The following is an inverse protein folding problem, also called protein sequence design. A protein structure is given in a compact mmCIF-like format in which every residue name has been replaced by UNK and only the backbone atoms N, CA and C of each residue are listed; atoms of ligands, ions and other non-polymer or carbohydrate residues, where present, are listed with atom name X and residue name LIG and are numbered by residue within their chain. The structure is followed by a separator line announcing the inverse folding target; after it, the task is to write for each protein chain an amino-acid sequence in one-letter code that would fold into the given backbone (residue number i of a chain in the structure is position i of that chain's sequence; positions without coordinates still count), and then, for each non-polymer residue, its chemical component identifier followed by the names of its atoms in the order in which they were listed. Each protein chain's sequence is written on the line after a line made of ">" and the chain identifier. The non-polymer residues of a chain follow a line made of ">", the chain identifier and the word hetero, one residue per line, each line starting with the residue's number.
data_IF_898974625567
#
_entry.id   IF_898974625567
#
_cell.length_a   1.000
_cell.length_b   1.000
_cell.length_c   1.000
_cell.angle_alpha   90.00
_cell.angle_beta   90.00
_cell.angle_gamma   90.00
#
_symmetry.space_group_name_H-M   'P 1'
#
loop_
_entity.id
_entity.type
_entity.pdbx_description
1 polymer ?
#
# COMPACT_ATOMS: atom_id res chain seq x y z
N UNK A 1 36.37 46.56 63.92
CA UNK A 1 36.72 45.64 62.52
C UNK A 1 35.47 46.24 61.50
N UNK A 2 35.88 45.89 60.59
CA UNK A 2 34.94 46.08 59.57
C UNK A 2 35.40 44.50 58.67
N UNK A 3 34.11 43.94 57.93
CA UNK A 3 34.00 42.64 57.36
C UNK A 3 33.53 43.29 55.77
N UNK A 4 34.07 42.90 54.63
CA UNK A 4 33.59 43.13 52.99
C UNK A 4 33.86 41.73 52.61
N UNK A 5 33.08 41.62 51.59
CA UNK A 5 33.38 40.09 50.68
C UNK A 5 32.79 40.83 49.45
N UNK A 6 33.65 39.52 48.62
CA UNK A 6 33.35 40.16 47.32
C UNK A 6 33.12 38.46 46.99
N UNK A 7 31.95 38.20 46.38
CA UNK A 7 31.17 37.50 45.89
C UNK A 7 32.53 36.88 44.30
N UNK A 8 32.85 37.10 43.50
CA UNK A 8 33.64 36.42 42.52
C UNK A 8 32.98 36.86 41.02
N UNK A 9 31.56 37.04 41.65
CA UNK A 9 30.87 37.89 40.16
C UNK A 9 30.48 39.54 39.91
N UNK A 10 31.48 40.41 40.73
CA UNK A 10 31.25 41.39 40.35
C UNK A 10 30.32 42.05 41.56
N UNK A 11 29.64 41.57 42.20
CA UNK A 11 28.96 41.76 43.36
C UNK A 11 30.04 41.62 44.61
N UNK A 12 29.38 42.54 46.08
CA UNK A 12 30.12 42.64 47.05
C UNK A 12 29.06 42.54 48.31
N UNK A 13 29.41 42.41 49.36
CA UNK A 13 28.81 42.59 50.96
C UNK A 13 29.53 42.95 51.54
N UNK A 14 28.81 43.12 52.91
CA UNK A 14 29.30 43.44 54.11
C UNK A 14 28.36 43.22 55.37
N UNK A 15 29.32 42.81 56.54
CA UNK A 15 28.91 42.38 57.50
C UNK A 15 29.67 40.60 58.02
N UNK A 16 29.56 40.30 59.69
CA UNK A 16 30.11 39.34 59.87
C UNK A 16 29.38 38.02 59.35
N UNK A 17 28.69 38.03 58.44
CA UNK A 17 27.89 37.38 57.69
C UNK A 17 27.70 37.67 56.36
N UNK A 18 27.97 36.81 55.11
CA UNK A 18 27.48 37.25 53.65
C UNK A 18 26.54 36.32 53.03
N UNK A 19 25.61 36.84 52.56
CA UNK A 19 24.59 36.25 51.25
C UNK A 19 24.26 36.46 50.28
N UNK A 20 24.56 35.73 48.98
CA UNK A 20 24.30 36.23 47.93
C UNK A 20 23.76 35.16 47.08
N UNK A 21 23.32 35.52 45.85
CA UNK A 21 22.66 34.21 44.74
C UNK A 21 23.40 34.28 43.64
N UNK A 22 23.75 33.17 43.22
CA UNK A 22 24.58 33.24 42.04
C UNK A 22 23.36 32.72 40.75
N UNK A 23 23.25 34.07 40.00
CA UNK A 23 22.46 33.62 38.96
C UNK A 23 22.73 32.92 37.51
N UNK A 24 23.79 32.47 37.22
CA UNK A 24 24.67 31.90 36.29
C UNK A 24 25.40 30.68 36.99
N UNK A 25 25.91 29.32 36.28
CA UNK A 25 26.61 28.66 36.67
C UNK A 25 28.34 29.04 36.57
N UNK A 26 28.98 28.38 36.85
CA UNK A 26 30.17 29.21 36.73
C UNK A 26 31.19 28.55 38.56
N UNK A 27 32.17 28.84 38.14
CA UNK A 27 33.01 28.60 39.31
C UNK A 27 33.32 30.03 40.11
N UNK A 28 33.12 30.63 41.20
CA UNK A 28 33.39 32.04 41.85
C UNK A 28 34.33 31.74 42.81
N UNK A 29 35.55 32.47 42.98
CA UNK A 29 35.98 32.78 44.28
C UNK A 29 35.92 33.86 44.93
N UNK A 30 35.02 33.53 46.52
CA UNK A 30 34.59 34.06 47.50
C UNK A 30 35.72 34.85 47.96
N UNK A 31 36.02 36.07 48.36
CA UNK A 31 37.19 36.83 49.61
C UNK A 31 36.57 37.48 50.35
N UNK A 32 36.40 36.77 51.54
CA UNK A 32 36.61 37.88 52.95
C UNK A 32 37.85 39.00 53.27
N UNK A 33 37.47 40.27 53.24
CA UNK A 33 38.24 41.24 53.66
C UNK A 33 37.92 41.76 55.36
N UNK A 34 38.77 41.28 56.11
CA UNK A 34 38.81 41.84 57.51
C UNK A 34 39.40 42.92 57.69
N UNK A 35 39.38 44.05 58.58
CA UNK A 35 39.68 45.67 58.72
C UNK A 35 39.97 45.50 60.29
N UNK A 36 40.91 45.16 61.43
CA UNK A 36 40.62 45.37 62.54
C UNK A 36 40.60 46.79 63.10
N UNK A 37 40.34 47.10 64.42
CA UNK A 37 40.24 48.86 64.79
C UNK A 37 41.73 49.15 64.67
N UNK A 38 42.75 48.87 64.38
CA UNK A 38 44.34 49.84 64.10
C UNK A 38 44.30 49.72 62.49
N UNK A 39 43.35 49.43 61.40
CA UNK A 39 43.25 49.21 60.04
C UNK A 39 43.97 48.34 59.76
N UNK A 40 44.90 47.17 60.32
CA UNK A 40 45.47 46.08 59.52
C UNK A 40 44.18 45.44 59.08
N UNK A 41 44.51 44.77 57.88
CA UNK A 41 43.75 43.93 56.98
C UNK A 41 44.48 42.75 56.45
N UNK A 42 43.33 41.66 56.99
CA UNK A 42 43.89 40.49 56.46
C UNK A 42 42.73 39.69 55.60
N UNK A 43 42.92 38.84 54.99
CA UNK A 43 42.00 37.88 53.38
C UNK A 43 41.89 36.52 54.16
N UNK A 44 40.66 36.36 53.24
CA UNK A 44 40.44 34.51 53.09
C UNK A 44 39.70 34.58 52.24
N UNK A 45 40.04 33.22 51.29
CA UNK A 45 39.25 32.91 50.21
C UNK A 45 38.91 31.24 49.97
N UNK A 46 37.65 31.09 49.11
CA UNK A 46 37.05 29.96 49.17
C UNK A 46 36.23 30.16 47.61
N UNK A 47 36.57 29.11 46.87
CA UNK A 47 35.43 28.77 46.05
C UNK A 47 34.30 27.95 45.67
N UNK A 48 33.20 28.60 45.16
CA UNK A 48 31.55 28.25 44.68
C UNK A 48 31.71 27.43 43.73
N UNK A 49 31.72 26.73 43.35
CA UNK A 49 30.75 26.14 41.88
C UNK A 49 29.47 25.72 42.02
N UNK A 50 28.84 26.13 41.08
CA UNK A 50 27.35 26.72 40.45
C UNK A 50 26.93 25.72 39.42
N UNK A 51 26.08 25.06 39.47
CA UNK A 51 26.21 24.18 37.94
C UNK A 51 24.36 24.46 37.67
N UNK A 52 24.56 24.31 36.61
CA UNK A 52 23.38 24.36 35.41
C UNK A 52 22.76 23.20 36.08
N UNK A 53 21.46 22.91 35.88
CA UNK A 53 20.16 22.20 35.87
C UNK A 53 21.16 21.01 34.88
N UNK A 54 20.97 19.99 35.07
CA UNK A 54 21.19 19.15 34.09
C UNK A 54 19.45 19.04 33.26
N UNK A 55 20.48 19.22 31.83
CA UNK A 55 19.28 18.78 30.27
C UNK A 55 18.30 17.62 30.72
N UNK A 56 17.11 17.63 30.57
CA UNK A 56 16.01 16.49 30.93
C UNK A 56 15.71 15.78 29.15
N UNK A 57 15.70 14.67 28.68
CA UNK A 57 15.24 14.41 27.31
C UNK A 57 13.89 15.21 27.15
N UNK A 58 13.12 15.19 26.09
CA UNK A 58 12.23 15.38 25.71
C UNK A 58 11.34 14.23 25.95
N UNK A 59 9.89 14.29 25.70
CA UNK A 59 9.53 13.10 25.74
C UNK A 59 8.00 13.04 24.31
N UNK A 60 8.82 11.88 23.37
CA UNK A 60 8.14 11.59 22.44
C UNK A 60 6.45 11.46 22.35
N UNK A 61 5.64 11.68 21.69
CA UNK A 61 4.41 11.21 21.58
C UNK A 61 3.62 12.25 20.34
N UNK A 62 2.59 10.93 19.61
CA UNK A 62 1.98 11.36 18.74
C UNK A 62 0.65 10.45 18.41
N UNK A 63 0.16 11.53 17.61
CA UNK A 63 -1.45 10.50 17.19
C UNK A 63 -1.00 10.42 15.59
N UNK A 64 -1.55 9.41 15.38
CA UNK A 64 -1.73 9.02 13.39
C UNK A 64 -3.51 9.10 13.56
N UNK A 65 -3.76 9.42 12.67
CA UNK A 65 -5.91 9.30 12.00
C UNK A 65 -5.44 9.39 10.60
N UNK A 66 -6.09 8.37 9.97
CA UNK A 66 -6.57 7.09 10.52
C UNK A 66 -5.39 6.53 10.54
N UNK A 67 -4.77 5.26 11.22
CA UNK A 67 -3.78 4.21 11.62
C UNK A 67 -3.76 3.39 10.67
N UNK A 68 -5.22 2.54 10.06
CA UNK A 68 -5.52 2.00 9.32
C UNK A 68 -6.56 2.18 8.19
N UNK A 69 -6.04 1.67 6.75
CA UNK A 69 -7.21 1.98 6.01
C UNK A 69 -6.92 1.17 4.52
N UNK A 70 -7.71 1.35 3.51
CA UNK A 70 -7.17 0.90 1.93
C UNK A 70 -6.39 2.17 1.65
N UNK A 71 -5.66 0.93 0.44
CA UNK A 71 -4.41 1.91 -0.27
C UNK A 71 -5.04 2.81 -1.08
N UNK A 72 -4.84 4.20 -2.44
CA UNK A 72 -4.31 5.13 -0.91
C UNK A 72 -4.33 5.74 0.03
N UNK A 73 -3.97 5.72 1.62
CA UNK A 73 -4.35 6.30 2.57
C UNK A 73 -3.57 7.18 2.90
N UNK A 74 -4.32 8.20 3.13
CA UNK A 74 -3.53 9.63 3.76
C UNK A 74 -3.90 9.67 5.22
N UNK A 75 -2.77 9.96 5.72
CA UNK A 75 -2.68 9.96 7.54
C UNK A 75 -2.44 11.12 7.96
N UNK A 76 -3.17 11.72 9.17
CA UNK A 76 -2.20 13.09 9.66
C UNK A 76 -1.64 12.44 10.73
N UNK A 77 -0.35 13.54 11.12
CA UNK A 77 0.46 12.67 12.62
C UNK A 77 0.46 13.99 12.98
N UNK A 78 -0.06 14.11 13.78
CA UNK A 78 0.13 15.23 15.37
C UNK A 78 0.47 14.76 16.59
N UNK A 79 2.01 15.29 17.01
CA UNK A 79 2.85 15.30 17.97
C UNK A 79 2.49 16.75 18.73
N UNK A 80 1.80 17.27 19.55
CA UNK A 80 1.18 18.15 19.75
C UNK A 80 1.44 18.34 21.01
N UNK A 81 1.61 16.96 21.58
CA UNK A 81 1.65 16.13 23.37
C UNK A 81 2.86 16.11 23.30
N UNK A 82 3.73 16.24 22.48
CA UNK A 82 5.12 15.98 22.62
C UNK A 82 5.52 17.15 24.04
N UNK A 83 6.13 16.65 24.73
CA UNK A 83 6.98 17.58 25.89
C UNK A 83 8.41 17.74 26.04
N UNK A 84 8.76 18.53 26.47
CA UNK A 84 9.55 18.67 27.39
C UNK A 84 9.95 19.29 28.58
N UNK A 85 10.16 18.43 30.09
CA UNK A 85 10.12 18.62 31.64
C UNK A 85 10.83 20.00 31.20
N UNK A 86 12.20 20.62 31.24
CA UNK A 86 13.11 21.50 31.75
C UNK A 86 13.46 22.39 30.54
N UNK A 87 12.92 22.15 29.10
CA UNK A 87 13.55 22.89 27.91
C UNK A 87 12.13 23.18 26.91
N UNK A 88 13.02 23.15 25.48
CA UNK A 88 11.82 23.47 24.87
C UNK A 88 12.31 22.04 23.93
N UNK A 89 10.83 21.44 22.66
CA UNK A 89 11.39 20.82 21.88
C UNK A 89 11.48 21.79 20.94
N UNK A 90 13.31 21.46 19.81
CA UNK A 90 13.38 22.24 18.69
C UNK A 90 13.04 21.58 17.19
N UNK A 91 12.61 20.49 17.21
CA UNK A 91 12.65 19.86 15.92
C UNK A 91 11.77 18.60 16.15
N UNK A 92 11.10 18.07 15.01
CA UNK A 92 10.21 17.06 14.84
C UNK A 92 10.01 16.55 13.73
N UNK A 93 11.05 15.35 14.10
CA UNK A 93 11.30 14.28 12.29
C UNK A 93 10.93 13.69 12.22
N UNK A 94 9.93 13.01 11.05
CA UNK A 94 8.86 12.21 11.10
C UNK A 94 9.45 11.03 9.96
N UNK A 95 9.92 10.17 10.24
CA UNK A 95 10.16 9.05 8.87
C UNK A 95 8.65 8.08 8.90
N UNK A 96 8.18 7.55 7.99
CA UNK A 96 7.08 6.88 7.49
C UNK A 96 7.36 5.36 7.44
N UNK A 97 8.42 5.08 7.52
CA UNK A 97 8.64 3.68 7.48
C UNK A 97 8.91 2.74 6.31
N UNK A 98 8.32 3.60 4.81
CA UNK A 98 8.72 3.25 3.60
C UNK A 98 9.77 3.38 3.00
N UNK A 99 11.16 3.74 3.27
CA UNK A 99 11.96 4.55 2.91
C UNK A 99 11.97 5.80 1.73
N UNK A 100 10.32 6.85 2.43
CA UNK A 100 10.33 8.12 1.39
C UNK A 100 11.06 8.71 2.39
N UNK A 101 11.33 9.91 1.47
CA UNK A 101 12.12 11.19 2.83
C UNK A 101 10.99 11.59 4.03
N UNK A 102 11.96 11.76 4.70
CA UNK A 102 11.08 12.50 6.04
C UNK A 102 10.70 13.95 6.07
N UNK A 103 9.76 14.23 6.73
CA UNK A 103 9.05 15.39 6.97
C UNK A 103 9.46 16.19 8.33
N UNK A 104 9.33 17.51 8.55
CA UNK A 104 9.26 18.17 9.34
C UNK A 104 8.13 19.18 9.71
N UNK A 105 8.02 19.05 11.13
CA UNK A 105 6.98 19.95 12.13
C UNK A 105 6.28 19.23 13.01
N UNK A 106 5.63 19.87 13.93
CA UNK A 106 5.12 18.90 14.80
C UNK A 106 3.59 18.30 14.46
N UNK A 107 2.97 18.77 13.02
CA UNK A 107 1.80 17.82 12.30
C UNK A 107 2.04 17.77 10.30
N UNK A 108 1.82 16.93 10.14
CA UNK A 108 2.38 16.65 9.42
C UNK A 108 1.15 15.15 8.55
N UNK A 109 0.95 15.80 7.07
CA UNK A 109 0.26 14.61 6.57
C UNK A 109 0.97 13.90 5.16
N UNK A 110 0.70 12.42 5.28
CA UNK A 110 1.55 11.61 4.42
C UNK A 110 0.32 10.28 3.82
N UNK A 111 0.86 10.42 2.74
CA UNK A 111 0.27 9.21 1.95
C UNK A 111 0.40 8.13 1.38
N UNK A 112 -0.25 6.93 2.15
CA UNK A 112 0.90 5.32 1.50
C UNK A 112 0.14 5.25 1.01
N UNK A 113 1.13 5.02 -1.00
CA UNK A 113 0.04 4.38 -1.84
C UNK A 113 -0.18 3.07 -2.11
N UNK A 114 0.99 1.81 -1.17
CA UNK A 114 0.47 0.66 -1.77
C UNK A 114 0.49 -0.01 -0.38
N UNK A 115 -0.68 -1.45 -0.20
CA UNK A 115 -0.98 -1.69 0.39
C UNK A 115 0.41 -2.60 1.73
N UNK A 116 0.68 -2.01 2.85
CA UNK A 116 1.80 -3.07 3.53
C UNK A 116 1.70 -2.06 5.05
N UNK A 117 2.39 -2.70 6.07
CA UNK A 117 2.28 -2.35 7.07
C UNK A 117 3.65 -1.82 7.57
N UNK A 118 3.53 -0.43 7.95
CA UNK A 118 4.59 1.05 8.16
C UNK A 118 4.82 1.20 9.48
N UNK A 119 6.17 1.36 10.39
CA UNK A 119 6.62 1.89 11.45
C UNK A 119 6.84 3.30 11.31
N UNK A 120 5.59 3.81 11.33
CA UNK A 120 6.11 5.24 12.00
C UNK A 120 6.69 5.76 12.79
N UNK A 121 7.74 6.45 12.59
CA UNK A 121 8.74 7.03 13.65
C UNK A 121 8.74 8.90 13.82
N UNK A 122 8.51 8.92 14.81
CA UNK A 122 8.60 10.36 15.42
C UNK A 122 10.22 10.42 16.16
N UNK A 123 10.90 11.40 15.54
CA UNK A 123 12.24 12.03 16.54
C UNK A 123 11.86 13.53 17.03
N UNK A 124 12.19 13.45 18.44
CA UNK A 124 12.32 15.00 18.91
C UNK A 124 13.34 15.16 19.44
N UNK A 125 13.80 16.42 19.28
CA UNK A 125 14.96 17.32 20.20
C UNK A 125 14.86 18.46 20.61
N UNK A 126 15.38 18.25 22.01
CA UNK A 126 15.31 19.54 22.76
C UNK A 126 16.06 20.98 22.20
N UNK A 127 16.34 21.93 23.00
CA UNK A 127 16.95 23.18 22.92
C UNK A 127 19.03 22.55 23.76
N UNK A 128 18.61 20.94 24.46
CA UNK A 128 19.92 20.74 25.16
C UNK A 128 20.35 19.96 24.28
N UNK A 129 19.81 19.29 23.02
CA UNK A 129 20.01 18.71 22.07
C UNK A 129 20.08 17.16 22.22
N UNK A 130 19.16 16.52 23.35
CA UNK A 130 18.80 15.36 23.69
C UNK A 130 17.64 15.24 22.84
N UNK A 131 17.56 13.69 22.88
CA UNK A 131 16.49 13.18 21.96
C UNK A 131 15.39 11.88 22.62
N UNK A 132 14.70 12.09 22.13
CA UNK A 132 13.33 11.09 22.09
C UNK A 132 12.87 10.39 21.28
N UNK A 133 11.92 9.48 21.33
CA UNK A 133 11.75 8.80 19.63
C UNK A 133 10.49 8.23 20.18
N UNK A 134 9.33 8.33 19.15
CA UNK A 134 8.08 7.33 19.50
C UNK A 134 8.06 6.18 18.14
N UNK A 135 7.22 5.14 18.44
CA UNK A 135 6.90 4.55 17.26
C UNK A 135 5.63 4.05 17.19
N UNK A 136 4.96 4.42 15.81
CA UNK A 136 3.30 3.95 15.85
C UNK A 136 3.19 3.15 14.43
N UNK A 137 2.57 2.15 14.34
CA UNK A 137 2.40 1.37 13.03
C UNK A 137 1.19 1.68 12.55
N UNK A 138 1.64 1.71 11.51
CA UNK A 138 0.19 2.14 10.35
C UNK A 138 0.17 0.88 9.45
N UNK A 139 -1.36 0.45 9.35
CA UNK A 139 -2.02 -0.80 8.51
C UNK A 139 -2.40 -0.20 7.22
N UNK A 140 -1.99 -0.55 6.56
CA UNK A 140 -2.51 -0.02 4.43
C UNK A 140 -3.22 -1.31 3.82
N UNK A 141 -4.01 -1.35 3.93
CA UNK A 141 -5.07 -3.02 3.32
C UNK A 141 -4.86 -2.43 1.57
N UNK A 142 -4.78 -3.76 1.03
CA UNK A 142 -5.42 -3.57 -0.31
C UNK A 142 -6.77 -3.37 -0.67
N UNK A 143 -7.09 -2.72 -2.17
CA UNK A 143 -8.52 -2.70 -2.26
C UNK A 143 -8.56 -4.25 -2.30
N UNK A 144 -9.70 -5.05 -1.77
CA UNK A 144 -9.69 -6.59 -1.93
C UNK A 144 -10.16 -6.94 -3.36
N UNK A 145 -9.75 -7.91 -4.13
CA UNK A 145 -9.67 -8.44 -5.38
C UNK A 145 -11.37 -9.12 -5.39
N UNK A 146 -11.98 -8.69 -6.32
CA UNK A 146 -13.10 -9.42 -6.84
C UNK A 146 -12.92 -10.56 -8.05
N UNK A 147 -13.27 -11.76 -7.92
CA UNK A 147 -13.30 -12.43 -8.80
C UNK A 147 -13.85 -12.27 -10.28
N UNK A 148 -13.18 -12.32 -11.96
CA UNK A 148 -13.81 -11.81 -13.00
C UNK A 148 -15.27 -12.75 -13.10
N UNK A 149 -16.18 -12.36 -13.36
CA UNK A 149 -16.69 -13.10 -14.34
C UNK A 149 -16.60 -13.44 -15.68
N UNK A 150 -16.30 -14.78 -16.09
CA UNK A 150 -16.22 -15.24 -17.22
C UNK A 150 -17.41 -15.52 -18.23
N UNK A 151 -17.48 -14.92 -19.49
CA UNK A 151 -18.61 -15.07 -20.45
C UNK A 151 -18.24 -15.24 -21.77
N UNK A 152 -18.84 -16.62 -22.65
CA UNK A 152 -18.38 -16.40 -23.93
C UNK A 152 -19.62 -16.85 -24.77
N UNK A 153 -19.40 -16.21 -26.25
CA UNK A 153 -20.41 -17.07 -27.69
C UNK A 153 -19.72 -17.50 -28.32
N UNK A 154 -20.45 -18.14 -29.25
CA UNK A 154 -19.81 -18.73 -30.33
C UNK A 154 -20.78 -18.70 -31.54
N UNK A 155 -20.25 -18.35 -32.71
CA UNK A 155 -20.85 -18.52 -34.14
C UNK A 155 -20.66 -19.66 -34.98
N UNK A 156 -21.63 -20.31 -34.83
CA UNK A 156 -23.41 -20.28 -34.83
C UNK A 156 -23.00 -20.36 -33.14
N UNK A 157 -24.19 -19.61 -32.91
CA UNK A 157 -25.19 -20.07 -31.61
C UNK A 157 -25.84 -20.97 -31.39
N UNK A 158 -25.31 -22.56 -31.49
CA UNK A 158 -26.07 -23.69 -31.99
C UNK A 158 -25.50 -24.08 -30.62
N UNK A 159 -25.56 -25.01 -29.65
CA UNK A 159 -25.19 -26.50 -29.25
C UNK A 159 -24.91 -27.64 -29.99
N UNK A 160 -25.74 -27.76 -30.89
CA UNK A 160 -25.58 -28.86 -32.40
C UNK A 160 -25.50 -28.69 -33.08
N UNK A 161 -24.48 -28.60 -33.90
CA UNK A 161 -24.26 -28.22 -35.47
C UNK A 161 -24.36 -29.73 -36.54
N UNK A 162 -25.15 -29.32 -37.35
CA UNK A 162 -25.16 -30.86 -38.12
C UNK A 162 -25.07 -30.07 -39.62
N UNK A 163 -23.51 -30.81 -39.66
CA UNK A 163 -22.60 -30.22 -41.07
C UNK A 163 -21.44 -31.51 -41.59
N UNK A 164 -20.92 -31.18 -42.09
CA UNK A 164 -19.95 -32.14 -42.79
C UNK A 164 -18.65 -31.53 -42.25
N UNK A 165 -17.89 -31.90 -41.26
CA UNK A 165 -16.76 -31.47 -40.97
C UNK A 165 -15.60 -31.43 -42.10
N UNK A 166 -14.87 -31.12 -42.51
CA UNK A 166 -14.51 -29.72 -41.13
C UNK A 166 -15.35 -28.94 -41.35
N UNK A 167 -15.54 -27.92 -39.44
CA UNK A 167 -16.20 -26.80 -39.14
C UNK A 167 -15.53 -25.97 -38.32
N UNK A 168 -15.68 -24.96 -39.02
CA UNK A 168 -14.65 -23.48 -38.33
C UNK A 168 -15.86 -23.07 -37.21
N UNK A 169 -15.54 -22.87 -36.24
CA UNK A 169 -16.50 -21.83 -34.77
C UNK A 169 -15.71 -20.74 -34.52
N UNK A 170 -16.15 -19.94 -34.76
CA UNK A 170 -15.79 -18.52 -33.66
C UNK A 170 -16.35 -18.38 -32.38
N UNK A 171 -15.49 -17.46 -31.52
CA UNK A 171 -15.46 -17.70 -29.87
C UNK A 171 -15.57 -16.57 -29.90
N UNK A 172 -16.26 -15.94 -29.13
CA UNK A 172 -15.54 -13.99 -28.14
C UNK A 172 -16.10 -14.50 -27.48
N UNK A 173 -15.43 -14.17 -26.36
CA UNK A 173 -15.48 -13.56 -24.94
C UNK A 173 -15.29 -12.07 -24.04
N UNK A 174 -15.64 -11.52 -25.07
CA UNK A 174 -15.92 -9.72 -24.73
C UNK A 174 -17.02 -9.91 -23.87
N UNK A 175 -17.80 -10.67 -23.70
CA UNK A 175 -18.77 -10.67 -22.57
C UNK A 175 -18.21 -10.70 -21.03
N UNK A 176 -17.04 -11.13 -20.88
CA UNK A 176 -16.32 -11.68 -19.86
C UNK A 176 -15.81 -10.00 -19.24
N UNK A 177 -15.88 -9.98 -17.70
CA UNK A 177 -16.05 -8.88 -17.09
C UNK A 177 -15.49 -8.76 -15.73
N UNK A 178 -14.51 -7.73 -15.72
CA UNK A 178 -14.21 -7.51 -13.91
C UNK A 178 -14.86 -6.32 -13.18
N UNK A 179 -15.34 -6.15 -12.13
CA UNK A 179 -15.88 -5.26 -10.96
C UNK A 179 -15.00 -4.40 -10.53
N UNK A 180 -13.92 -4.36 -10.36
CA UNK A 180 -13.01 -3.89 -9.71
C UNK A 180 -11.62 -3.46 -10.41
N UNK A 181 -11.48 -4.35 -11.47
CA UNK A 181 -10.06 -4.48 -12.10
C UNK A 181 -10.44 -4.56 -13.68
N UNK A 182 -9.43 -5.03 -14.64
CA UNK A 182 -9.42 -5.58 -15.43
C UNK A 182 -9.03 -7.05 -15.83
N UNK A 183 -9.84 -7.90 -17.41
CA UNK A 183 -9.09 -9.37 -17.29
C UNK A 183 -7.82 -8.73 -18.18
N UNK A 184 -6.74 -9.47 -17.33
CA UNK A 184 -5.38 -9.67 -17.87
C UNK A 184 -5.15 -10.52 -19.04
N UNK A 185 -5.90 -11.89 -19.11
CA UNK A 185 -5.99 -13.16 -19.89
C UNK A 185 -7.20 -13.49 -20.33
N UNK A 186 -7.42 -14.06 -21.37
CA UNK A 186 -8.31 -15.32 -22.18
C UNK A 186 -7.24 -16.33 -22.69
N UNK A 187 -8.01 -17.23 -21.90
CA UNK A 187 -7.26 -18.83 -22.51
C UNK A 187 -8.54 -19.90 -22.89
N UNK A 188 -8.51 -20.29 -23.68
CA UNK A 188 -9.46 -21.31 -24.29
C UNK A 188 -8.57 -22.90 -24.39
N UNK A 189 -9.43 -23.78 -23.98
CA UNK A 189 -9.33 -24.97 -24.43
C UNK A 189 -10.92 -25.79 -24.88
N UNK A 190 -10.47 -26.19 -26.15
CA UNK A 190 -11.20 -26.47 -27.51
C UNK A 190 -11.93 -28.30 -27.23
N UNK A 191 -11.83 -29.05 -26.31
CA UNK A 191 -11.98 -29.85 -25.87
C UNK A 191 -11.70 -31.45 -26.59
N UNK A 192 -10.77 -31.02 -27.61
CA UNK A 192 -10.04 -32.02 -28.61
C UNK A 192 -8.33 -31.70 -28.25
N UNK A 193 -8.23 -31.35 -27.85
CA UNK A 193 -6.75 -31.17 -27.04
C UNK A 193 -6.08 -29.67 -27.58
N UNK A 194 -6.45 -28.94 -28.63
CA UNK A 194 -6.02 -27.62 -29.11
C UNK A 194 -6.32 -26.64 -28.17
N UNK A 195 -5.83 -25.79 -28.07
CA UNK A 195 -5.55 -24.49 -26.63
C UNK A 195 -5.87 -23.06 -27.97
N UNK A 196 -6.62 -22.05 -27.53
CA UNK A 196 -5.82 -20.71 -28.03
C UNK A 196 -6.29 -19.56 -26.86
N UNK A 197 -5.33 -18.56 -27.03
CA UNK A 197 -5.45 -17.17 -26.22
C UNK A 197 -5.83 -16.07 -27.27
N UNK A 198 -6.77 -14.94 -26.48
CA UNK A 198 -7.28 -14.05 -26.75
C UNK A 198 -8.90 -13.90 -26.87
N UNK A 199 -8.91 -12.40 -26.56
CA UNK A 199 -10.66 -12.08 -26.26
C UNK A 199 -11.43 -13.03 -27.46
N UNK A 200 -11.40 -12.95 -28.86
CA UNK A 200 -11.49 -13.76 -29.61
C UNK A 200 -10.96 -14.76 -30.52
N UNK A 201 -11.15 -15.57 -31.39
CA UNK A 201 -10.69 -16.91 -31.77
C UNK A 201 -11.82 -17.63 -32.24
N UNK A 202 -11.04 -18.39 -33.34
CA UNK A 202 -11.90 -19.39 -34.18
C UNK A 202 -10.55 -20.97 -33.94
N UNK A 203 -11.89 -22.09 -33.61
CA UNK A 203 -11.04 -23.23 -34.10
C UNK A 203 -12.05 -24.37 -34.93
N UNK A 204 -11.14 -24.94 -35.85
CA UNK A 204 -12.01 -25.88 -36.54
C UNK A 204 -11.89 -27.04 -35.91
N UNK A 205 -13.11 -27.89 -36.17
CA UNK A 205 -13.27 -28.92 -35.89
C UNK A 205 -13.50 -29.91 -37.20
N UNK A 206 -12.30 -31.31 -37.14
CA UNK A 206 -12.00 -31.70 -38.26
C UNK A 206 -12.69 -33.27 -38.13
N UNK A 207 -13.60 -33.59 -37.10
CA UNK A 207 -14.48 -34.42 -36.57
C UNK A 207 -15.45 -34.15 -36.00
N UNK A 208 -16.77 -35.34 -36.33
CA UNK A 208 -17.94 -35.03 -35.83
C UNK A 208 -17.70 -35.77 -33.79
N UNK A 209 -18.17 -35.19 -33.21
CA UNK A 209 -18.11 -35.15 -31.76
C UNK A 209 -19.15 -34.41 -30.70
N UNK A 210 -18.53 -34.61 -29.87
CA UNK A 210 -19.04 -33.93 -28.39
C UNK A 210 -18.01 -32.96 -27.87
N UNK A 211 -17.54 -31.78 -27.64
CA UNK A 211 -16.43 -31.30 -27.65
C UNK A 211 -17.13 -30.11 -26.62
N UNK A 212 -16.37 -30.23 -25.16
CA UNK A 212 -16.56 -29.27 -23.89
C UNK A 212 -15.20 -28.36 -24.24
N UNK A 213 -15.96 -26.69 -24.51
CA UNK A 213 -15.24 -25.55 -24.82
C UNK A 213 -15.40 -25.09 -23.25
N UNK A 214 -13.47 -24.36 -22.73
CA UNK A 214 -13.48 -24.10 -21.34
C UNK A 214 -12.99 -22.62 -21.96
N UNK A 215 -13.58 -21.38 -21.26
CA UNK A 215 -12.82 -20.23 -21.48
C UNK A 215 -12.08 -20.02 -19.47
N UNK A 216 -10.93 -19.90 -19.69
CA UNK A 216 -10.36 -19.72 -18.51
C UNK A 216 -9.79 -18.13 -18.51
N UNK A 217 -10.37 -17.01 -17.66
CA UNK A 217 -10.00 -15.61 -17.53
C UNK A 217 -9.18 -15.19 -16.57
N UNK A 218 -8.46 -14.59 -16.49
CA UNK A 218 -7.51 -13.96 -15.35
C UNK A 218 -7.46 -12.75 -15.41
N UNK A 219 -7.49 -11.96 -14.24
CA UNK A 219 -7.86 -10.78 -14.04
C UNK A 219 -6.46 -9.93 -13.84
N UNK A 220 -6.56 -9.02 -13.55
CA UNK A 220 -4.98 -7.85 -13.17
C UNK A 220 -4.53 -7.92 -12.19
N UNK A 221 -4.89 -8.81 -11.09
CA UNK A 221 -4.42 -9.29 -9.74
C UNK A 221 -4.51 -10.66 -9.76
N UNK A 222 -4.66 -11.49 -11.22
CA UNK A 222 -4.41 -12.72 -11.46
C UNK A 222 -5.27 -13.86 -10.51
N UNK A 223 -6.35 -13.40 -10.33
CA UNK A 223 -7.90 -14.27 -9.86
C UNK A 223 -8.53 -14.86 -11.23
N UNK A 224 -8.59 -15.92 -11.59
CA UNK A 224 -9.32 -16.84 -12.22
C UNK A 224 -10.55 -16.67 -12.41
N UNK A 225 -11.70 -17.05 -13.66
CA UNK A 225 -12.59 -17.35 -13.51
C UNK A 225 -12.50 -18.37 -14.93
N UNK A 226 -13.98 -18.92 -14.96
CA UNK A 226 -14.31 -19.80 -15.75
C UNK A 226 -15.74 -19.98 -16.42
N UNK A 227 -15.72 -20.25 -18.04
CA UNK A 227 -17.16 -20.39 -18.76
C UNK A 227 -17.01 -21.50 -19.09
N UNK A 228 -18.01 -22.53 -19.07
CA UNK A 228 -18.08 -23.83 -20.23
C UNK A 228 -19.12 -23.65 -20.74
N UNK A 229 -18.86 -24.36 -22.43
CA UNK A 229 -19.89 -24.61 -23.29
C UNK A 229 -19.76 -25.85 -23.98
N UNK A 230 -20.67 -26.96 -24.41
CA UNK A 230 -20.41 -27.70 -24.95
C UNK A 230 -21.07 -27.95 -26.40
N UNK A 231 -20.53 -27.84 -27.31
CA UNK A 231 -20.91 -28.27 -28.19
C UNK A 231 -21.47 -29.91 -29.15
N UNK A 232 -21.92 -30.34 -29.90
CA UNK A 232 -22.25 -31.74 -30.75
C UNK A 232 -21.89 -31.14 -31.83
N UNK A 233 -21.26 -32.04 -32.51
CA UNK A 233 -20.92 -31.94 -34.38
C UNK A 233 -21.59 -33.12 -34.49
N UNK A 234 -22.36 -33.31 -35.43
CA UNK A 234 -23.31 -34.42 -35.48
C UNK A 234 -23.04 -34.42 -37.89
N UNK A 235 -22.87 -35.77 -38.21
CA UNK A 235 -22.41 -35.72 -39.60
C UNK A 235 -23.77 -35.52 -40.52
N UNK A 236 -23.98 -34.94 -41.15
CA UNK A 236 -24.85 -34.93 -42.28
C UNK A 236 -24.79 -35.84 -43.25
N UNK A 237 -25.58 -36.45 -42.92
CA UNK A 237 -25.89 -37.68 -44.20
C UNK A 237 -26.87 -36.97 -44.80
N UNK A 238 -26.03 -37.05 -46.36
CA UNK A 238 -26.64 -36.46 -48.08
C UNK A 238 -27.34 -37.90 -48.05
N UNK A 239 -28.97 -37.84 -48.07
CA UNK A 239 -29.95 -38.45 -48.75
C UNK A 239 -29.58 -38.21 -50.22
N UNK A 240 -28.97 -39.43 -51.17
CA UNK A 240 -28.93 -39.04 -52.51
C UNK A 240 -30.12 -38.67 -53.15
N UNK A 241 -30.26 -37.99 -54.41
CA UNK A 241 -31.42 -37.74 -55.40
C UNK A 241 -32.31 -39.37 -55.78
N UNK A 242 -33.75 -39.24 -54.79
CA UNK A 242 -34.35 -40.07 -55.51
C UNK A 242 -34.39 -40.64 -57.10
N UNK A 243 -34.11 -41.14 -57.58
CA UNK A 243 -34.26 -41.79 -59.19
C UNK A 243 -35.71 -41.77 -59.16
N UNK A 244 -36.21 -40.63 -60.23
CA UNK A 244 -37.31 -40.92 -60.84
C UNK A 244 -37.37 -41.86 -61.65
N UNK A 245 -39.10 -42.58 -61.54
CA UNK A 245 -39.67 -43.76 -62.24
C UNK A 245 -39.40 -43.77 -63.41
N UNK A 246 -38.40 -44.66 -64.01
CA UNK A 246 -38.12 -45.48 -65.72
C UNK A 246 -39.49 -44.99 -65.87
N UNK A 247 -39.75 -44.81 -66.96
CA UNK A 247 -40.76 -44.14 -68.10
C UNK A 247 -41.02 -45.89 -68.29
N UNK A 248 -42.26 -46.65 -68.46
CA UNK A 248 -42.46 -47.54 -68.91
C UNK A 248 -42.45 -47.31 -70.76
N UNK A 249 -41.53 -48.35 -71.82
CA UNK A 249 -41.82 -47.80 -73.14
C UNK A 249 -42.90 -48.69 -73.46
N UNK A 250 -43.93 -47.67 -74.33
CA UNK A 250 -45.06 -48.12 -74.78
C UNK A 250 -45.11 -49.84 -76.05
N UNK A 251 -45.33 -50.60 -75.66
CA UNK A 251 -45.73 -51.45 -76.43
C UNK A 251 -46.73 -51.04 -77.75
N UNK A 252 -46.00 -51.78 -78.93
CA UNK A 252 -46.65 -51.39 -80.28
C UNK A 252 -48.09 -52.02 -80.36
N UNK A 253 -49.06 -51.31 -80.79
CA UNK A 253 -50.41 -52.33 -80.41
C UNK A 253 -50.54 -52.96 -82.25
N UNK A 254 -50.76 -54.88 -81.92
CA UNK A 254 -50.97 -55.68 -82.89
C UNK A 254 -52.28 -55.39 -83.30
N UNK A 255 -52.56 -55.16 -84.80
CA UNK A 255 -53.93 -55.28 -84.74
C UNK A 255 -54.33 -56.76 -85.30
N UNK A 256 -55.31 -57.21 -85.15
CA UNK A 256 -55.86 -58.34 -85.73
C UNK A 256 -56.97 -58.28 -86.26
N UNK A 257 -56.84 -58.17 -87.38
CA UNK A 257 -57.87 -58.62 -88.62
C UNK A 257 -58.03 -60.37 -89.04
N UNK A 258 -59.03 -60.50 -90.48
CA UNK A 258 -60.29 -59.91 -90.53
C UNK A 258 -61.46 -59.88 -90.14
#
# INVERSE_FOLDING_TARGET
>A
ASYTWAFGDGQNGSGMSGSHIYSHAGTFTVILTVIDNGGLMSTASQTITVTAPANAAPTAVFTATPDTGIAPLTVMFNAATAQDPDGTIVTYDWDFGDGSAHKQGVAVTYTYASAGSYAAILTVTDDGAAQDVETHTITVNAVGNFIPTASFTTDPLLNVIFAHPPITVDFDASGSSDTDGTIASYNWIFGDGDTATGVTTTHTYTTSGTYTIILTVIDNQGAPASATKTIRILNMVTIGPILTPIPIPNLPIIPVGP
#
